data_IF_303129783402
#
_entry.id   IF_303129783402
#
_cell.length_a   1.000
_cell.length_b   1.000
_cell.length_c   1.000
_cell.angle_alpha   90.00
_cell.angle_beta   90.00
_cell.angle_gamma   90.00
#
_symmetry.space_group_name_H-M   'P 1'
#
loop_
_entity.id
_entity.type
_entity.pdbx_description
1 polymer ?
2 non-polymer ?
3 water ?
#
# COMPACT_ATOMS: atom_id res chain seq x y z
N UNK A 10 -11.55 -16.08 -23.94
CA UNK A 10 -12.48 -15.18 -23.19
C UNK A 10 -12.34 -15.44 -21.67
N UNK A 11 -13.04 -14.63 -20.84
CA UNK A 11 -13.13 -14.80 -19.37
C UNK A 11 -12.98 -13.50 -18.56
N UNK A 12 -13.61 -13.44 -17.39
CA UNK A 12 -13.45 -12.31 -16.46
C UNK A 12 -12.50 -12.61 -15.29
N UNK A 13 -11.51 -11.74 -15.05
CA UNK A 13 -10.64 -11.79 -13.85
C UNK A 13 -11.05 -10.67 -12.89
N UNK A 14 -11.35 -11.02 -11.64
CA UNK A 14 -11.76 -10.06 -10.60
C UNK A 14 -10.63 -9.91 -9.57
N UNK A 15 -10.02 -8.72 -9.57
CA UNK A 15 -8.95 -8.39 -8.63
C UNK A 15 -9.43 -7.37 -7.63
N UNK A 16 -9.16 -7.65 -6.37
CA UNK A 16 -9.26 -6.60 -5.38
C UNK A 16 -7.86 -6.32 -4.82
N UNK A 17 -7.51 -5.02 -4.79
CA UNK A 17 -6.21 -4.58 -4.34
C UNK A 17 -6.28 -3.50 -3.25
N UNK A 18 -5.27 -3.49 -2.40
CA UNK A 18 -5.13 -2.40 -1.43
C UNK A 18 -4.78 -1.08 -2.12
N UNK A 19 -5.00 0.04 -1.43
CA UNK A 19 -5.00 1.33 -2.08
C UNK A 19 -3.69 1.60 -2.76
N UNK A 20 -2.61 1.19 -2.15
CA UNK A 20 -1.29 1.60 -2.61
C UNK A 20 -0.84 0.90 -3.90
N UNK A 21 -1.59 -0.12 -4.29
CA UNK A 21 -1.31 -0.92 -5.49
C UNK A 21 -2.08 -0.47 -6.72
N UNK A 22 -2.78 0.67 -6.62
CA UNK A 22 -3.65 1.15 -7.67
C UNK A 22 -2.89 1.70 -8.87
N UNK A 23 -1.61 1.98 -8.74
CA UNK A 23 -0.86 2.44 -9.92
C UNK A 23 -0.16 1.28 -10.62
N UNK A 24 0.51 0.46 -9.80
CA UNK A 24 1.29 -0.68 -10.25
C UNK A 24 0.49 -1.72 -10.98
N UNK A 25 -0.59 -2.16 -10.38
CA UNK A 25 -1.30 -3.25 -10.93
C UNK A 25 -1.89 -2.90 -12.27
N UNK A 26 -2.58 -1.76 -12.37
CA UNK A 26 -3.06 -1.37 -13.68
C UNK A 26 -2.01 -1.33 -14.72
N UNK A 27 -0.82 -0.85 -14.39
CA UNK A 27 0.20 -0.75 -15.39
C UNK A 27 0.60 -2.17 -15.85
N UNK A 28 0.70 -3.12 -14.92
CA UNK A 28 0.95 -4.53 -15.25
C UNK A 28 -0.16 -5.17 -16.04
N UNK A 29 -1.40 -4.78 -15.80
CA UNK A 29 -2.52 -5.25 -16.62
C UNK A 29 -2.38 -5.00 -18.12
N UNK A 30 -1.58 -4.02 -18.52
CA UNK A 30 -1.48 -3.59 -19.89
C UNK A 30 -0.78 -4.62 -20.74
N UNK A 31 0.36 -5.09 -20.27
CA UNK A 31 1.05 -6.16 -20.97
C UNK A 31 0.16 -7.41 -20.95
N UNK A 32 -0.41 -7.72 -19.79
CA UNK A 32 -1.19 -8.94 -19.64
C UNK A 32 -2.33 -9.00 -20.65
N UNK A 33 -3.02 -7.90 -20.82
CA UNK A 33 -4.23 -7.85 -21.63
C UNK A 33 -3.96 -7.88 -23.13
N UNK A 34 -2.77 -7.44 -23.53
CA UNK A 34 -2.31 -7.57 -24.91
C UNK A 34 -2.07 -9.03 -25.21
N UNK A 35 -1.49 -9.73 -24.24
CA UNK A 35 -1.19 -11.14 -24.34
C UNK A 35 -2.45 -12.01 -24.36
N UNK A 36 -3.52 -11.57 -23.71
CA UNK A 36 -4.78 -12.31 -23.67
C UNK A 36 -5.89 -11.33 -23.95
N UNK A 37 -6.13 -11.06 -25.23
CA UNK A 37 -7.16 -10.11 -25.63
C UNK A 37 -8.61 -10.53 -25.35
N UNK A 38 -8.84 -11.79 -25.00
CA UNK A 38 -10.18 -12.21 -24.62
C UNK A 38 -10.56 -11.84 -23.19
N UNK A 39 -9.55 -11.58 -22.36
CA UNK A 39 -9.76 -11.46 -20.93
C UNK A 39 -10.22 -10.06 -20.47
N UNK A 40 -11.37 -10.06 -19.82
CA UNK A 40 -11.88 -8.89 -19.16
C UNK A 40 -11.39 -8.87 -17.69
N UNK A 41 -11.07 -7.68 -17.19
CA UNK A 41 -10.56 -7.53 -15.84
C UNK A 41 -11.36 -6.46 -15.16
N UNK A 42 -11.86 -6.81 -13.98
CA UNK A 42 -12.56 -5.88 -13.13
C UNK A 42 -11.70 -5.69 -11.87
N UNK A 43 -11.32 -4.46 -11.58
CA UNK A 43 -10.44 -4.18 -10.44
C UNK A 43 -11.11 -3.32 -9.40
N UNK A 44 -11.04 -3.78 -8.18
CA UNK A 44 -11.59 -3.04 -7.08
C UNK A 44 -10.41 -2.55 -6.25
N UNK A 45 -10.53 -1.34 -5.72
CA UNK A 45 -9.44 -0.81 -4.93
C UNK A 45 -9.96 -0.47 -3.57
N UNK A 46 -9.35 -1.06 -2.56
CA UNK A 46 -9.85 -0.82 -1.24
C UNK A 46 -8.74 -0.79 -0.18
N UNK A 47 -9.13 -0.58 1.08
CA UNK A 47 -8.22 -0.72 2.19
C UNK A 47 -8.34 -2.11 2.80
N UNK A 48 -7.51 -2.41 3.79
CA UNK A 48 -7.43 -3.79 4.26
C UNK A 48 -8.73 -4.23 4.93
N UNK A 49 -9.40 -3.33 5.64
CA UNK A 49 -10.60 -3.71 6.33
C UNK A 49 -11.63 -4.07 5.29
N UNK A 50 -11.79 -3.25 4.26
CA UNK A 50 -12.83 -3.55 3.27
C UNK A 50 -12.48 -4.81 2.47
N UNK A 51 -11.18 -5.08 2.33
CA UNK A 51 -10.81 -6.25 1.58
C UNK A 51 -11.06 -7.54 2.37
N UNK A 52 -10.98 -7.50 3.69
CA UNK A 52 -11.36 -8.65 4.53
C UNK A 52 -12.81 -9.04 4.24
N UNK A 53 -13.70 -8.05 4.18
CA UNK A 53 -15.11 -8.29 3.90
C UNK A 53 -15.23 -8.87 2.53
N UNK A 54 -14.49 -8.33 1.59
CA UNK A 54 -14.62 -8.92 0.27
C UNK A 54 -14.26 -10.40 0.34
N UNK A 55 -13.19 -10.71 1.04
CA UNK A 55 -12.74 -12.09 1.18
C UNK A 55 -13.77 -12.94 1.90
N UNK A 56 -14.42 -12.37 2.90
CA UNK A 56 -15.44 -13.09 3.68
C UNK A 56 -16.66 -13.45 2.87
N UNK A 57 -16.97 -12.64 1.87
CA UNK A 57 -18.06 -12.92 0.93
C UNK A 57 -17.51 -13.51 -0.36
N UNK A 58 -16.27 -13.99 -0.34
CA UNK A 58 -15.64 -14.61 -1.52
C UNK A 58 -15.81 -13.86 -2.86
N UNK A 59 -15.64 -12.53 -2.86
CA UNK A 59 -16.05 -11.71 -4.02
C UNK A 59 -15.13 -11.76 -5.24
N UNK A 60 -13.87 -12.09 -5.02
CA UNK A 60 -12.88 -11.95 -6.09
C UNK A 60 -12.08 -13.21 -6.27
N UNK A 61 -11.38 -13.25 -7.38
CA UNK A 61 -10.43 -14.29 -7.67
C UNK A 61 -9.15 -14.15 -6.84
N UNK A 62 -8.58 -12.95 -6.88
CA UNK A 62 -7.35 -12.66 -6.17
C UNK A 62 -7.38 -11.34 -5.41
N UNK A 63 -6.57 -11.30 -4.37
CA UNK A 63 -6.48 -10.19 -3.48
C UNK A 63 -5.01 -9.82 -3.35
N UNK A 64 -4.75 -8.52 -3.40
CA UNK A 64 -3.44 -8.00 -3.05
C UNK A 64 -3.49 -7.21 -1.75
N UNK A 65 -2.70 -7.72 -0.81
CA UNK A 65 -2.67 -7.25 0.55
C UNK A 65 -1.21 -7.19 1.01
N UNK A 66 -0.93 -6.34 2.01
CA UNK A 66 0.33 -6.35 2.75
C UNK A 66 0.31 -7.14 4.09
N UNK A 67 -0.82 -7.07 4.76
CA UNK A 67 -1.04 -7.74 6.03
C UNK A 67 -2.25 -8.67 5.82
N UNK A 68 -2.02 -9.98 5.81
CA UNK A 68 -3.05 -11.03 5.74
C UNK A 68 -4.11 -10.84 6.81
N UNK A 69 -5.41 -10.83 6.43
CA UNK A 69 -6.40 -10.79 7.50
C UNK A 69 -6.31 -11.98 8.44
N UNK A 70 -6.46 -11.71 9.73
CA UNK A 70 -6.20 -12.70 10.76
C UNK A 70 -7.18 -13.84 10.66
N UNK A 71 -8.46 -13.52 10.52
CA UNK A 71 -9.47 -14.56 10.59
C UNK A 71 -9.91 -15.12 9.25
N UNK A 72 -9.09 -14.96 8.21
CA UNK A 72 -9.36 -15.63 6.94
C UNK A 72 -8.17 -16.47 6.57
N UNK A 73 -8.46 -17.67 6.07
CA UNK A 73 -7.44 -18.65 5.71
C UNK A 73 -7.14 -18.46 4.25
N UNK A 74 -5.91 -18.10 3.96
CA UNK A 74 -5.48 -17.68 2.65
C UNK A 74 -4.27 -18.45 2.20
N UNK A 75 -4.21 -18.74 0.91
CA UNK A 75 -2.92 -18.96 0.32
C UNK A 75 -2.36 -17.60 -0.16
N UNK A 76 -1.03 -17.43 -0.16
CA UNK A 76 -0.41 -16.25 -0.73
C UNK A 76 1.08 -16.29 -0.93
N UNK A 77 1.52 -15.46 -1.88
CA UNK A 77 2.94 -15.29 -2.12
C UNK A 77 3.32 -13.84 -2.11
N UNK A 78 4.51 -13.52 -1.54
CA UNK A 78 5.02 -12.17 -1.69
C UNK A 78 5.54 -12.01 -3.09
N UNK A 79 5.32 -10.83 -3.68
CA UNK A 79 5.82 -10.52 -5.02
C UNK A 79 6.54 -9.17 -5.12
N UNK A 80 6.46 -8.32 -4.10
CA UNK A 80 7.05 -6.97 -4.17
C UNK A 80 7.08 -6.36 -2.79
N UNK A 81 8.16 -5.71 -2.45
CA UNK A 81 8.24 -5.01 -1.19
C UNK A 81 7.31 -3.81 -1.20
N UNK A 82 6.83 -3.46 -0.02
CA UNK A 82 5.96 -2.34 0.15
C UNK A 82 6.45 -1.51 1.34
N UNK A 83 7.58 -0.86 1.17
CA UNK A 83 8.07 -0.09 2.31
C UNK A 83 7.22 1.17 2.57
N UNK A 84 6.81 1.34 3.83
CA UNK A 84 6.10 2.53 4.29
C UNK A 84 7.10 3.57 4.84
N UNK A 85 7.01 4.79 4.37
CA UNK A 85 8.02 5.77 4.75
C UNK A 85 7.37 7.04 5.29
N UNK A 86 8.18 7.81 6.02
CA UNK A 86 7.78 9.12 6.49
C UNK A 86 7.91 10.20 5.40
N UNK A 87 6.80 10.87 5.12
CA UNK A 87 6.76 11.88 4.13
C UNK A 87 6.45 13.20 4.75
N UNK A 88 7.18 14.21 4.31
CA UNK A 88 6.93 15.57 4.74
C UNK A 88 7.04 16.51 3.55
N UNK A 89 6.80 17.79 3.82
CA UNK A 89 7.08 18.73 2.80
C UNK A 89 8.53 19.11 2.90
N UNK A 90 9.10 19.51 1.78
CA UNK A 90 10.53 19.75 1.67
C UNK A 90 11.05 20.95 2.51
N UNK A 91 10.17 21.81 3.03
CA UNK A 91 10.61 22.91 3.90
C UNK A 91 10.58 22.42 5.36
N UNK A 92 10.27 21.16 5.57
CA UNK A 92 10.23 20.68 6.93
C UNK A 92 11.64 20.83 7.46
N UNK A 93 11.79 21.20 8.74
CA UNK A 93 13.14 21.41 9.37
C UNK A 93 14.06 20.20 9.38
N UNK A 94 13.46 19.01 9.32
CA UNK A 94 14.21 17.77 9.26
C UNK A 94 14.36 17.24 7.87
N UNK A 95 13.84 17.97 6.90
CA UNK A 95 14.01 17.52 5.55
C UNK A 95 15.49 17.55 5.28
N UNK A 96 15.99 16.46 4.73
CA UNK A 96 17.36 16.41 4.24
C UNK A 96 18.36 15.93 5.26
N UNK A 97 17.91 15.73 6.49
CA UNK A 97 18.75 15.28 7.57
C UNK A 97 18.77 13.75 7.58
N UNK A 98 19.82 13.17 8.16
CA UNK A 98 20.02 11.72 8.20
C UNK A 98 19.95 11.24 9.62
N UNK A 99 19.66 9.94 9.79
CA UNK A 99 19.68 9.28 11.09
C UNK A 99 18.83 9.94 12.13
N UNK A 100 17.66 10.38 11.69
CA UNK A 100 16.77 11.09 12.54
C UNK A 100 16.16 10.10 13.48
N UNK A 101 16.30 10.31 14.79
CA UNK A 101 15.72 9.42 15.76
C UNK A 101 14.23 9.48 15.74
N UNK A 102 13.63 8.38 16.10
CA UNK A 102 12.21 8.26 15.98
C UNK A 102 11.53 9.19 17.00
N UNK A 103 12.20 9.42 18.13
CA UNK A 103 11.80 10.42 19.13
C UNK A 103 11.53 11.82 18.57
N UNK A 104 12.19 12.20 17.48
CA UNK A 104 11.86 13.47 16.80
C UNK A 104 10.40 13.58 16.28
N UNK A 105 9.68 12.46 16.21
CA UNK A 105 8.29 12.51 15.73
C UNK A 105 7.27 12.96 16.78
N UNK A 106 7.66 12.93 18.04
CA UNK A 106 6.78 13.26 19.12
C UNK A 106 6.15 14.63 18.98
N UNK A 107 4.84 14.69 19.04
CA UNK A 107 4.10 15.94 18.91
C UNK A 107 4.16 16.61 17.55
N UNK A 108 4.79 15.98 16.56
CA UNK A 108 4.65 16.43 15.18
C UNK A 108 3.24 16.32 14.70
N UNK A 109 2.84 17.30 13.87
CA UNK A 109 1.51 17.30 13.27
C UNK A 109 1.56 16.16 12.26
N UNK A 110 0.60 15.25 12.39
CA UNK A 110 0.64 13.97 11.69
C UNK A 110 -0.75 13.61 11.15
N UNK A 111 -0.83 13.38 9.85
CA UNK A 111 -2.10 13.11 9.22
C UNK A 111 -2.28 11.64 9.17
N UNK A 112 -3.43 11.16 9.60
CA UNK A 112 -3.66 9.72 9.58
C UNK A 112 -4.62 9.31 8.46
N UNK A 113 -4.48 8.09 7.98
CA UNK A 113 -5.45 7.45 7.11
C UNK A 113 -6.71 7.12 7.94
N UNK A 114 -7.79 6.77 7.24
CA UNK A 114 -9.06 6.27 7.86
C UNK A 114 -8.83 5.00 8.66
N UNK A 115 -9.62 4.83 9.72
CA UNK A 115 -9.77 3.57 10.44
C UNK A 115 -10.10 2.47 9.45
N UNK A 116 -9.43 1.33 9.58
CA UNK A 116 -9.49 0.27 8.58
C UNK A 116 -8.30 0.24 7.63
N UNK A 117 -7.52 1.32 7.61
CA UNK A 117 -6.32 1.31 6.80
C UNK A 117 -5.26 0.43 7.47
N UNK A 118 -4.64 -0.48 6.73
CA UNK A 118 -3.47 -1.22 7.27
C UNK A 118 -2.28 -0.33 7.43
N UNK A 119 -2.23 0.75 6.64
CA UNK A 119 -1.13 1.71 6.75
C UNK A 119 -1.20 2.28 8.14
N UNK A 120 -2.37 2.82 8.50
CA UNK A 120 -2.62 3.38 9.83
C UNK A 120 -2.30 2.37 10.96
N UNK A 121 -2.75 1.13 10.82
CA UNK A 121 -2.53 0.17 11.90
C UNK A 121 -1.01 -0.09 12.10
N UNK A 122 -0.26 -0.24 11.03
CA UNK A 122 1.20 -0.37 11.17
C UNK A 122 1.87 0.88 11.81
N UNK A 123 1.39 2.07 11.47
CA UNK A 123 1.97 3.27 12.06
C UNK A 123 1.61 3.25 13.52
N UNK A 124 0.35 3.02 13.84
CA UNK A 124 -0.04 2.97 15.26
C UNK A 124 0.76 1.96 16.06
N UNK A 125 1.04 0.82 15.46
CA UNK A 125 1.78 -0.20 16.21
C UNK A 125 3.17 0.21 16.40
N UNK A 126 3.74 0.79 15.37
CA UNK A 126 5.11 1.24 15.49
C UNK A 126 5.24 2.35 16.56
N UNK A 127 4.36 3.33 16.53
CA UNK A 127 4.40 4.45 17.51
C UNK A 127 4.16 3.99 18.95
N UNK A 128 3.22 3.07 19.15
CA UNK A 128 2.97 2.48 20.45
C UNK A 128 4.26 1.78 20.94
N UNK A 129 4.82 0.93 20.09
CA UNK A 129 6.03 0.20 20.44
C UNK A 129 7.14 1.16 20.88
N UNK A 130 7.20 2.34 20.28
CA UNK A 130 8.30 3.27 20.53
C UNK A 130 7.91 4.49 21.35
N UNK A 131 6.76 4.44 22.02
CA UNK A 131 6.36 5.54 22.91
C UNK A 131 6.44 6.88 22.19
N UNK A 132 5.87 6.93 20.99
CA UNK A 132 5.86 8.15 20.17
C UNK A 132 4.43 8.62 20.20
N UNK A 133 4.23 9.90 20.46
CA UNK A 133 2.87 10.48 20.43
C UNK A 133 2.91 11.58 19.40
N UNK A 134 2.02 11.51 18.41
CA UNK A 134 1.97 12.53 17.37
C UNK A 134 0.69 13.27 17.53
N UNK A 135 0.66 14.49 17.01
CA UNK A 135 -0.53 15.32 17.11
C UNK A 135 -1.40 15.11 15.87
N UNK A 136 -2.51 14.45 16.04
CA UNK A 136 -3.38 14.15 14.92
C UNK A 136 -4.63 15.01 14.95
N UNK A 137 -4.91 15.74 13.89
CA UNK A 137 -6.21 16.38 13.73
C UNK A 137 -6.93 16.07 12.39
N UNK A 138 -6.22 15.45 11.46
CA UNK A 138 -6.74 15.09 10.16
C UNK A 138 -6.64 13.60 10.01
N UNK A 139 -7.79 12.99 9.79
CA UNK A 139 -7.88 11.61 9.39
C UNK A 139 -8.41 11.66 7.98
N UNK A 140 -7.53 11.44 6.99
CA UNK A 140 -7.90 11.57 5.57
C UNK A 140 -7.92 10.23 4.85
N UNK A 141 -9.11 9.80 4.44
CA UNK A 141 -9.30 8.49 3.83
C UNK A 141 -8.79 8.26 2.39
N UNK A 142 -7.57 8.63 2.09
CA UNK A 142 -7.01 8.41 0.77
C UNK A 142 -5.57 8.79 0.84
N UNK A 143 -4.70 7.97 0.26
CA UNK A 143 -3.29 8.35 0.11
C UNK A 143 -3.09 9.66 -0.65
N UNK A 144 -3.92 9.92 -1.64
CA UNK A 144 -3.69 11.09 -2.48
C UNK A 144 -4.08 12.29 -1.62
N UNK A 145 -5.17 12.18 -0.88
CA UNK A 145 -5.63 13.27 0.01
C UNK A 145 -4.52 13.65 0.97
N UNK A 146 -3.84 12.63 1.54
CA UNK A 146 -2.79 12.86 2.44
C UNK A 146 -1.60 13.52 1.77
N UNK A 147 -1.23 13.11 0.57
CA UNK A 147 -0.12 13.82 -0.12
C UNK A 147 -0.46 15.31 -0.37
N UNK A 148 -1.67 15.57 -0.84
CA UNK A 148 -2.16 16.95 -0.94
C UNK A 148 -2.07 17.69 0.40
N UNK A 149 -2.51 17.08 1.49
CA UNK A 149 -2.41 17.79 2.79
C UNK A 149 -0.98 18.13 3.20
N UNK A 150 -0.06 17.21 2.91
CA UNK A 150 1.31 17.42 3.27
C UNK A 150 1.83 18.56 2.41
N UNK A 151 1.54 18.52 1.12
CA UNK A 151 1.98 19.57 0.22
C UNK A 151 1.40 20.91 0.68
N UNK A 152 0.17 20.94 1.23
CA UNK A 152 -0.40 22.21 1.73
C UNK A 152 0.03 22.54 3.16
N UNK A 153 1.06 21.86 3.67
CA UNK A 153 1.69 22.24 4.93
C UNK A 153 0.92 21.75 6.14
N UNK A 154 0.06 20.77 5.98
CA UNK A 154 -0.73 20.28 7.12
C UNK A 154 -0.05 19.21 7.99
N UNK A 155 1.20 18.90 7.69
CA UNK A 155 1.96 18.00 8.55
C UNK A 155 2.72 16.93 7.78
N UNK A 156 3.09 15.87 8.48
CA UNK A 156 3.77 14.72 7.88
C UNK A 156 2.83 13.55 8.03
N UNK A 157 3.14 12.50 7.30
CA UNK A 157 2.42 11.24 7.37
C UNK A 157 3.37 10.08 7.05
N UNK A 158 2.85 8.85 7.13
CA UNK A 158 3.59 7.66 6.69
C UNK A 158 2.69 7.03 5.67
N UNK A 159 3.23 6.80 4.47
CA UNK A 159 2.50 6.18 3.41
C UNK A 159 3.44 5.17 2.73
N UNK A 160 2.87 4.26 1.95
CA UNK A 160 3.64 3.43 1.03
C UNK A 160 4.43 4.27 0.10
N UNK A 161 5.69 3.92 -0.03
CA UNK A 161 6.55 4.51 -1.02
C UNK A 161 6.03 4.38 -2.43
N UNK A 162 5.17 3.38 -2.71
CA UNK A 162 4.57 3.25 -4.05
C UNK A 162 3.68 4.44 -4.36
N UNK A 163 3.23 5.20 -3.35
CA UNK A 163 2.32 6.34 -3.64
C UNK A 163 3.10 7.53 -4.22
N UNK A 164 4.42 7.54 -3.99
CA UNK A 164 5.31 8.59 -4.51
C UNK A 164 5.80 8.40 -5.97
N UNK A 165 5.31 7.39 -6.66
CA UNK A 165 5.71 7.09 -8.04
C UNK A 165 5.13 8.14 -9.01
N UNK A 166 3.99 8.70 -8.63
CA UNK A 166 3.35 9.81 -9.34
C UNK A 166 4.09 11.13 -9.19
N UNK A 167 4.83 11.30 -8.09
CA UNK A 167 5.54 12.56 -7.83
C UNK A 167 6.68 12.77 -8.79
N UNK A 168 6.62 13.86 -9.53
CA UNK A 168 7.76 14.23 -10.34
C UNK A 168 8.09 15.69 -10.18
N UNK A 169 9.07 16.13 -10.96
CA UNK A 169 9.24 17.53 -11.30
C UNK A 169 9.29 18.36 -10.01
N UNK A 170 8.35 19.30 -9.88
CA UNK A 170 8.24 20.15 -8.70
C UNK A 170 7.49 19.41 -7.61
N UNK A 171 8.01 18.27 -7.15
CA UNK A 171 7.37 17.64 -6.02
C UNK A 171 7.87 18.32 -4.74
N UNK A 172 6.88 18.71 -3.96
CA UNK A 172 7.05 19.33 -2.68
C UNK A 172 7.37 18.31 -1.58
N UNK A 173 7.20 17.03 -1.90
CA UNK A 173 7.23 15.96 -0.93
C UNK A 173 8.61 15.40 -0.80
N UNK A 174 8.93 14.90 0.37
CA UNK A 174 10.25 14.41 0.63
C UNK A 174 10.12 13.31 1.67
N UNK A 175 11.03 12.36 1.63
CA UNK A 175 11.11 11.29 2.63
C UNK A 175 12.02 11.74 3.75
N UNK A 176 11.50 11.74 4.99
CA UNK A 176 12.34 11.97 6.14
C UNK A 176 13.01 10.65 6.58
N UNK A 177 14.32 10.71 6.77
CA UNK A 177 15.15 9.51 7.11
C UNK A 177 15.10 9.23 8.58
N UNK A 178 13.94 8.81 9.03
CA UNK A 178 13.65 8.57 10.40
C UNK A 178 14.02 7.14 10.72
N UNK A 179 14.61 6.91 11.90
CA UNK A 179 14.92 5.57 12.39
C UNK A 179 13.64 4.76 12.48
N UNK A 180 13.80 3.45 12.31
CA UNK A 180 12.74 2.46 12.29
C UNK A 180 11.99 2.52 10.99
N UNK A 181 12.38 3.42 10.09
CA UNK A 181 11.76 3.46 8.79
C UNK A 181 12.77 3.01 7.78
N UNK A 182 12.32 2.44 6.65
CA UNK A 182 10.94 2.17 6.28
C UNK A 182 10.32 1.09 7.08
N UNK A 183 9.00 1.11 7.20
CA UNK A 183 8.35 0.00 7.82
C UNK A 183 8.41 -1.08 6.77
N UNK A 184 9.08 -2.17 7.12
CA UNK A 184 9.28 -3.28 6.14
C UNK A 184 7.97 -4.07 5.94
N UNK A 185 7.50 -4.16 4.72
CA UNK A 185 6.16 -4.68 4.49
C UNK A 185 6.18 -5.15 3.06
N UNK A 186 5.26 -6.01 2.69
CA UNK A 186 5.41 -6.63 1.38
C UNK A 186 4.04 -6.64 0.81
N UNK A 187 3.92 -6.59 -0.52
CA UNK A 187 2.68 -6.95 -1.18
C UNK A 187 2.60 -8.47 -1.43
N UNK A 188 1.46 -9.04 -1.08
CA UNK A 188 1.19 -10.44 -1.30
C UNK A 188 0.04 -10.57 -2.24
N UNK A 189 0.12 -11.56 -3.13
CA UNK A 189 -1.05 -11.98 -3.89
C UNK A 189 -1.61 -13.28 -3.27
N UNK A 190 -2.90 -13.21 -2.98
CA UNK A 190 -3.56 -14.12 -2.11
C UNK A 190 -4.85 -14.60 -2.77
N UNK A 191 -5.28 -15.79 -2.35
CA UNK A 191 -6.60 -16.33 -2.66
C UNK A 191 -7.09 -17.14 -1.46
N UNK A 192 -8.39 -17.32 -1.38
CA UNK A 192 -9.01 -18.09 -0.27
C UNK A 192 -8.34 -19.48 -0.23
N UNK A 193 -7.91 -19.92 0.95
CA UNK A 193 -7.12 -21.17 1.03
C UNK A 193 -7.95 -22.33 0.47
N UNK A 194 -7.33 -23.16 -0.38
CA UNK A 194 -8.00 -24.36 -0.88
C UNK A 194 -8.92 -24.11 -2.07
N UNK A 195 -9.38 -22.86 -2.22
CA UNK A 195 -10.07 -22.40 -3.42
C UNK A 195 -9.40 -22.89 -4.73
N UNK A 196 -10.18 -23.66 -5.49
CA UNK A 196 -9.81 -24.06 -6.84
C UNK A 196 -9.79 -22.84 -7.76
N UNK A 197 -8.61 -22.47 -8.23
CA UNK A 197 -8.48 -21.26 -9.06
C UNK A 197 -8.82 -21.50 -10.52
N UNK A 198 -9.66 -20.63 -11.07
CA UNK A 198 -9.89 -20.55 -12.53
C UNK A 198 -8.57 -20.50 -13.29
N UNK A 199 -8.62 -20.94 -14.54
CA UNK A 199 -7.46 -20.95 -15.43
C UNK A 199 -7.03 -19.53 -15.77
N UNK A 200 -8.00 -18.61 -15.85
CA UNK A 200 -7.71 -17.18 -16.11
C UNK A 200 -6.91 -16.62 -14.91
N UNK A 201 -7.51 -16.77 -13.73
CA UNK A 201 -6.89 -16.47 -12.45
C UNK A 201 -5.51 -17.10 -12.29
N UNK A 202 -5.41 -18.40 -12.58
CA UNK A 202 -4.12 -19.07 -12.46
C UNK A 202 -3.14 -18.44 -13.44
N UNK A 203 -3.63 -18.07 -14.61
CA UNK A 203 -2.71 -17.52 -15.65
C UNK A 203 -2.15 -16.16 -15.19
N UNK A 204 -3.01 -15.36 -14.55
CA UNK A 204 -2.61 -14.01 -14.14
C UNK A 204 -1.56 -14.10 -13.04
N UNK A 205 -1.81 -15.02 -12.11
CA UNK A 205 -0.98 -15.26 -10.95
C UNK A 205 0.43 -15.60 -11.34
N UNK A 206 0.56 -16.53 -12.27
CA UNK A 206 1.88 -16.91 -12.78
C UNK A 206 2.49 -15.76 -13.53
N UNK A 207 1.66 -14.99 -14.24
CA UNK A 207 2.16 -13.81 -14.96
C UNK A 207 2.74 -12.76 -13.97
N UNK A 208 1.96 -12.48 -12.94
CA UNK A 208 2.39 -11.56 -11.87
C UNK A 208 3.69 -12.01 -11.26
N UNK A 209 3.74 -13.28 -10.83
CA UNK A 209 4.99 -13.80 -10.21
C UNK A 209 6.16 -13.69 -11.15
N UNK A 210 5.94 -13.98 -12.41
CA UNK A 210 7.08 -13.99 -13.31
C UNK A 210 7.57 -12.60 -13.54
N UNK A 211 6.67 -11.65 -13.83
CA UNK A 211 7.15 -10.30 -14.20
C UNK A 211 7.78 -9.55 -13.03
N UNK A 212 7.40 -9.92 -11.81
CA UNK A 212 7.93 -9.22 -10.64
C UNK A 212 9.14 -9.87 -10.03
N UNK A 213 9.69 -10.90 -10.68
CA UNK A 213 10.51 -11.81 -9.92
C UNK A 213 11.62 -11.15 -9.11
N UNK A 214 12.59 -10.46 -9.71
CA UNK A 214 13.66 -9.82 -8.87
C UNK A 214 13.59 -8.28 -8.82
N UNK A 215 12.37 -7.78 -8.87
CA UNK A 215 12.09 -6.36 -9.06
C UNK A 215 12.32 -5.63 -7.74
N UNK A 216 13.03 -4.49 -7.78
CA UNK A 216 13.18 -3.55 -6.64
C UNK A 216 11.96 -2.58 -6.42
N UNK A 217 12.10 -1.59 -5.51
CA UNK A 217 11.04 -0.58 -5.25
C UNK A 217 11.62 0.81 -4.94
X LIG B 1 -4.32 0.40 3.31
X LIG B 1 -3.15 -0.56 2.73
X LIG B 1 -5.02 0.95 2.11
X LIG B 1 -3.56 1.43 4.16
X LIG B 1 -5.26 -0.54 3.96
X LIG B 1 -2.15 -0.22 1.80
X LIG B 1 -0.78 -0.77 2.19
X LIG B 1 0.22 -0.53 1.43
X LIG B 1 -0.70 -1.44 3.24
#
# INVERSE_FOLDING_TARGET
>A
MGHHHHHHKQGRLRLAVITTAKYFIPRLLGEFIQKYPGIEVSLKVTNHEQIRHRMQNNEDDLYIVSEPPEEIDLNYQPFLDNPLVVIARRDHPLAGKSNIPITALNDEAFIMREKGSGTRLAVQNLFHRHYVDVRVRLELGSNEAIKQAIAGGMGISVLSQHTLVSEGARSELTILDIDEFPIKRRWYVANLAGKQLSVITQTFLDYLMAVTKNMPAPFAEQLTTQQTPVKLVL
>B hetero
1 PGA P O1P O2P O3P O4P C2 C1 O1 O2
#
